data_IF_263183565082
#
_entry.id   IF_263183565082
#
_cell.length_a   1.000
_cell.length_b   1.000
_cell.length_c   1.000
_cell.angle_alpha   90.00
_cell.angle_beta   90.00
_cell.angle_gamma   90.00
#
_symmetry.space_group_name_H-M   'P 1'
#
loop_
_entity.id
_entity.type
_entity.pdbx_description
1 polymer ?
#
# COMPACT_ATOMS: atom_id res chain seq x y z
N UNK A 1 -9.60 -22.61 -7.59
CA UNK A 1 -8.96 -21.87 -6.10
C UNK A 1 -7.98 -21.38 -6.61
N UNK A 2 -7.28 -20.11 -6.48
CA UNK A 2 -6.40 -19.54 -6.68
C UNK A 2 -5.71 -20.13 -5.38
N UNK A 3 -4.83 -21.01 -5.85
CA UNK A 3 -3.99 -21.02 -4.21
C UNK A 3 -2.97 -19.43 -3.91
N UNK A 4 -3.43 -19.05 -3.02
CA UNK A 4 -2.66 -17.80 -2.49
C UNK A 4 -1.15 -18.42 -2.97
N UNK A 5 -0.62 -17.53 -3.95
CA UNK A 5 0.86 -18.08 -3.63
C UNK A 5 1.61 -17.51 -1.77
N UNK A 6 2.51 -18.91 -1.64
CA UNK A 6 3.07 -18.48 -0.40
C UNK A 6 4.53 -17.45 -0.97
N UNK A 7 4.24 -16.37 0.52
CA UNK A 7 5.80 -15.51 0.37
C UNK A 7 6.77 -16.19 1.25
N UNK A 8 7.77 -16.61 0.97
CA UNK A 8 8.64 -16.76 1.63
C UNK A 8 10.05 -15.83 1.80
N UNK A 9 10.55 -15.37 3.18
CA UNK A 9 11.77 -14.59 3.13
C UNK A 9 10.83 -13.36 3.51
N UNK A 10 9.31 -13.35 3.67
CA UNK A 10 9.27 -11.66 4.52
C UNK A 10 9.23 -10.97 5.29
N UNK A 11 9.51 -9.70 4.83
CA UNK A 11 9.36 -8.71 6.43
C UNK A 11 8.01 -8.14 6.55
N UNK A 12 7.47 -7.97 7.68
CA UNK A 12 6.19 -7.10 7.93
C UNK A 12 6.56 -6.24 8.94
N UNK A 13 6.14 -5.13 8.52
CA UNK A 13 6.20 -3.95 9.32
C UNK A 13 5.29 -3.04 9.98
N UNK A 14 4.29 -3.29 11.26
CA UNK A 14 3.48 -2.46 11.43
C UNK A 14 3.37 -0.81 11.05
N UNK A 15 2.50 -0.48 10.51
CA UNK A 15 1.98 0.84 9.96
C UNK A 15 1.52 1.29 11.27
N UNK A 16 0.68 0.67 12.31
CA UNK A 16 0.01 1.27 13.32
C UNK A 16 0.69 0.69 14.73
N UNK A 17 0.87 1.44 15.65
CA UNK A 17 1.14 1.07 16.90
C UNK A 17 0.29 -0.46 17.82
N UNK A 18 -1.27 -0.83 17.30
CA UNK A 18 -1.76 -1.86 17.27
C UNK A 18 -1.15 -3.35 16.09
N UNK A 19 -0.45 -2.51 15.60
CA UNK A 19 -0.30 -3.85 14.01
C UNK A 19 -1.49 -3.61 13.49
N UNK A 20 -2.38 -3.33 13.38
CA UNK A 20 -3.75 -3.46 12.79
C UNK A 20 -3.79 -3.17 11.16
N UNK A 21 -3.04 -2.49 10.95
CA UNK A 21 -2.38 -2.16 9.54
C UNK A 21 -0.79 -2.91 9.44
N UNK A 22 -0.49 -3.29 8.07
CA UNK A 22 0.75 -4.00 8.39
C UNK A 22 1.41 -3.24 6.32
N UNK A 23 2.28 -3.51 6.57
CA UNK A 23 3.08 -3.63 5.24
C UNK A 23 4.14 -4.46 5.27
N UNK A 24 3.88 -6.07 4.08
CA UNK A 24 4.85 -6.74 3.82
C UNK A 24 5.54 -6.69 2.77
N UNK A 25 6.39 -7.28 2.73
CA UNK A 25 7.63 -7.03 1.88
C UNK A 25 8.10 -8.65 1.56
N UNK A 26 7.63 -9.31 0.38
CA UNK A 26 8.45 -10.91 0.72
C UNK A 26 8.48 -11.33 -0.83
N UNK A 27 9.00 -12.75 -0.77
CA UNK A 27 9.17 -12.97 -2.37
C UNK A 27 7.95 -14.47 -2.42
N UNK A 28 7.38 -14.11 -3.37
CA UNK A 28 6.49 -14.91 -4.08
C UNK A 28 6.98 -16.00 -5.02
N UNK A 29 7.50 -17.08 -4.46
CA UNK A 29 7.63 -18.49 -4.87
C UNK A 29 7.05 -18.83 -6.47
N UNK A 30 5.56 -18.48 -6.54
CA UNK A 30 5.52 -18.96 -8.05
C UNK A 30 6.56 -18.94 -9.03
N UNK A 31 6.43 -20.43 -10.11
CA UNK A 31 7.30 -19.41 -10.93
C UNK A 31 7.06 -18.77 -12.27
N UNK A 32 8.02 -17.99 -12.53
CA UNK A 32 9.08 -17.15 -12.21
C UNK A 32 8.59 -16.53 -10.47
N UNK A 33 9.74 -17.18 -9.49
CA UNK A 33 9.52 -16.08 -8.21
C UNK A 33 9.18 -14.59 -8.27
N UNK A 34 9.14 -14.11 -7.98
CA UNK A 34 8.75 -12.26 -7.69
C UNK A 34 8.66 -11.50 -5.90
N UNK A 35 8.87 -10.19 -6.05
CA UNK A 35 9.45 -9.83 -4.97
C UNK A 35 7.54 -9.19 -5.21
N UNK A 36 6.56 -9.17 -3.99
CA UNK A 36 5.30 -8.78 -3.41
C UNK A 36 5.77 -7.95 -2.89
N UNK A 37 5.03 -6.86 -2.75
CA UNK A 37 4.74 -5.58 -2.00
C UNK A 37 2.58 -5.83 -1.46
N UNK A 38 2.78 -6.00 -0.11
CA UNK A 38 1.58 -6.23 0.32
C UNK A 38 1.04 -5.32 1.41
N UNK A 39 0.04 -4.26 1.27
CA UNK A 39 -0.54 -3.81 2.53
C UNK A 39 -1.63 -4.43 2.94
N UNK A 40 -1.77 -4.77 4.51
CA UNK A 40 -3.10 -5.55 4.95
C UNK A 40 -3.94 -4.98 6.14
N UNK A 41 -4.72 -5.62 6.17
CA UNK A 41 -5.25 -5.19 7.84
C UNK A 41 -5.40 -6.82 8.29
N UNK A 42 -5.57 -6.40 9.80
CA UNK A 42 -5.62 -7.80 10.84
C UNK A 42 -7.06 -8.07 10.80
N UNK A 43 -8.11 -7.96 9.53
CA UNK A 43 -9.35 -8.51 8.90
C UNK A 43 -8.66 -9.32 7.72
N UNK A 44 -7.73 -9.68 7.60
CA UNK A 44 -7.60 -10.38 6.29
C UNK A 44 -7.34 -9.96 4.81
N UNK A 45 -7.83 -8.32 5.30
CA UNK A 45 -8.31 -7.89 3.46
C UNK A 45 -6.22 -7.55 3.35
N UNK A 46 -6.13 -8.06 2.19
CA UNK A 46 -4.96 -6.98 1.33
C UNK A 46 -5.06 -6.76 -0.17
N UNK A 47 -4.04 -6.18 -0.37
CA UNK A 47 -3.71 -5.56 -1.55
C UNK A 47 -2.47 -5.31 -1.70
N UNK A 48 -2.07 -6.44 -3.05
CA UNK A 48 -0.95 -6.66 -3.60
C UNK A 48 -0.83 -5.16 -4.38
N UNK A 49 0.67 -4.73 -4.37
CA UNK A 49 1.21 -3.85 -4.89
C UNK A 49 2.42 -4.28 -6.40
N UNK A 50 2.47 -4.27 -7.18
CA UNK A 50 3.14 -3.86 -8.18
C UNK A 50 4.75 -3.17 -8.13
N UNK A 51 5.56 -3.05 -7.77
CA UNK A 51 7.01 -1.79 -8.27
C UNK A 51 6.34 -0.57 -8.70
N UNK A 52 5.96 -1.18 -9.96
CA UNK A 52 5.53 0.23 -10.55
C UNK A 52 4.40 1.09 -9.76
N UNK A 53 2.89 0.22 -9.22
CA UNK A 53 2.15 0.94 -8.50
C UNK A 53 2.56 1.52 -7.24
N UNK A 54 3.78 0.43 -6.61
CA UNK A 54 4.43 1.44 -5.19
C UNK A 54 5.23 2.74 -6.07
N UNK A 55 5.77 2.64 -6.82
CA UNK A 55 6.22 3.91 -7.49
C UNK A 55 5.69 4.99 -7.55
N UNK A 56 4.44 4.89 -8.20
CA UNK A 56 3.70 5.78 -8.70
C UNK A 56 2.63 6.29 -7.77
N UNK A 57 2.46 5.28 -6.35
CA UNK A 57 1.89 5.94 -5.10
C UNK A 57 2.56 7.15 -4.61
N UNK A 58 4.04 6.33 -4.60
CA UNK A 58 5.13 7.06 -3.96
C UNK A 58 5.00 8.46 -4.59
N UNK A 59 5.34 8.39 -5.66
CA UNK A 59 4.94 10.04 -6.76
C UNK A 59 4.49 10.64 -6.37
N UNK A 60 2.88 10.16 -5.94
CA UNK A 60 1.56 10.64 -5.61
C UNK A 60 1.82 11.57 -4.45
N UNK A 61 2.42 11.09 -3.23
CA UNK A 61 2.30 11.62 -2.01
C UNK A 61 1.92 12.68 -2.13
N UNK A 62 2.66 13.52 -2.48
CA UNK A 62 2.16 15.18 -2.01
C UNK A 62 1.20 15.36 -2.82
N UNK A 63 0.50 15.10 -3.40
CA UNK A 63 -1.23 15.41 -4.43
C UNK A 63 -2.03 15.17 -3.64
N UNK A 64 -1.41 13.24 -2.47
CA UNK A 64 -2.45 12.73 -1.94
C UNK A 64 -2.50 13.56 -0.43
N UNK A 65 -1.66 14.21 -0.11
CA UNK A 65 -1.84 15.00 1.06
C UNK A 65 -2.32 16.13 1.01
N UNK A 66 -2.68 17.30 0.03
CA UNK A 66 -3.16 17.98 -0.94
C UNK A 66 -4.79 17.60 -0.67
N UNK A 67 -4.79 16.75 -0.98
CA UNK A 67 -6.36 15.81 -1.17
C UNK A 67 -6.58 15.81 0.29
N UNK A 68 -5.75 15.18 1.31
CA UNK A 68 -6.31 15.43 2.26
C UNK A 68 -6.88 16.66 3.37
N UNK A 69 -6.21 17.38 2.79
CA UNK A 69 -6.12 19.15 3.40
C UNK A 69 -7.58 19.51 2.16
N UNK A 70 -7.98 19.01 1.19
CA UNK A 70 -9.13 19.86 0.59
C UNK A 70 -8.48 21.05 -0.20
N UNK A 71 -7.20 20.73 -0.91
CA UNK A 71 -6.36 21.66 -1.36
C UNK A 71 -6.24 21.28 -2.84
N UNK A 72 -6.46 19.76 -3.41
CA UNK A 72 -6.49 19.31 -4.76
C UNK A 72 -8.00 19.23 -5.33
N UNK A 73 -7.58 19.46 -6.70
CA UNK A 73 -8.81 19.55 -7.11
C UNK A 73 -9.57 18.45 -7.95
N UNK A 74 -9.37 17.23 -7.92
CA UNK A 74 -9.46 15.99 -8.46
C UNK A 74 -9.75 15.43 -7.10
N UNK A 75 -10.94 14.60 -6.82
CA UNK A 75 -10.95 13.79 -5.39
C UNK A 75 -10.47 12.70 -5.35
N UNK A 76 -9.70 12.49 -6.59
CA UNK A 76 -9.33 10.95 -7.07
C UNK A 76 -7.61 10.98 -7.93
N UNK A 77 -7.23 9.95 -7.25
CA UNK A 77 -5.82 9.28 -8.28
C UNK A 77 -6.15 8.29 -8.35
N UNK A 78 -5.58 7.93 -10.16
CA UNK A 78 -5.34 6.68 -10.45
C UNK A 78 -3.92 6.50 -10.51
N UNK A 79 -3.52 5.47 -9.99
CA UNK A 79 -1.95 4.61 -10.33
C UNK A 79 -2.36 2.96 -10.75
N UNK A 80 -2.29 2.92 -12.10
CA UNK A 80 -2.13 1.89 -13.03
C UNK A 80 -3.91 1.12 -12.56
N UNK A 81 -4.12 0.16 -11.66
CA UNK A 81 -5.45 -0.48 -11.46
C UNK A 81 -5.90 0.05 -9.83
N UNK A 82 -5.09 0.85 -9.12
CA UNK A 82 -4.91 1.45 -7.76
C UNK A 82 -5.75 2.75 -8.01
N UNK A 83 -6.71 2.82 -7.12
CA UNK A 83 -7.47 4.36 -7.31
C UNK A 83 -7.39 4.49 -5.86
N UNK A 84 -6.71 5.33 -5.42
CA UNK A 84 -6.82 6.50 -4.46
C UNK A 84 -7.50 7.51 -4.29
N UNK A 85 -8.53 8.20 -2.87
CA UNK A 85 -9.34 8.96 -2.62
C UNK A 85 -9.36 9.07 -1.68
N UNK A 86 -10.14 10.37 -0.57
CA UNK A 86 -10.51 10.68 0.43
C UNK A 86 -11.48 9.94 0.89
N UNK A 87 -12.01 9.96 1.95
CA UNK A 87 -13.36 9.54 2.50
C UNK A 87 -13.19 10.09 4.23
N UNK A 88 -14.51 10.76 4.18
CA UNK A 88 -14.52 10.61 5.68
C UNK A 88 -15.57 9.23 6.38
N UNK A 89 -14.88 8.90 7.51
CA UNK A 89 -15.97 7.89 8.91
C UNK A 89 -14.96 8.86 9.97
N UNK A 90 -16.37 8.50 10.57
CA UNK A 90 -16.73 9.02 12.31
C UNK A 90 -15.71 10.53 12.50
N UNK A 91 -16.19 11.10 11.36
CA UNK A 91 -15.16 12.90 11.21
C UNK A 91 -14.03 12.99 11.44
N UNK A 92 -13.80 11.70 10.74
CA UNK A 92 -12.31 11.55 10.70
C UNK A 92 -11.83 11.35 9.05
N UNK A 93 -10.93 11.90 8.73
CA UNK A 93 -10.62 11.98 6.97
C UNK A 93 -9.68 11.52 7.00
N UNK A 94 -9.85 9.90 6.08
CA UNK A 94 -9.02 9.18 5.74
C UNK A 94 -8.92 8.87 4.35
N UNK A 95 -7.60 8.32 3.81
CA UNK A 95 -6.95 8.01 2.54
C UNK A 95 -7.54 6.36 2.46
N UNK A 96 -8.17 5.78 1.16
CA UNK A 96 -8.89 5.33 1.05
C UNK A 96 -7.93 4.81 -0.48
N UNK A 97 -7.16 3.24 -0.49
CA UNK A 97 -7.10 2.63 -1.51
C UNK A 97 -8.09 1.56 -1.92
N UNK A 98 -8.12 1.76 -2.96
CA UNK A 98 -9.00 0.88 -3.84
C UNK A 98 -8.38 0.04 -4.82
N UNK A 99 -8.55 -0.95 -5.25
CA UNK A 99 -8.24 -2.23 -6.19
C UNK A 99 -9.62 -2.68 -6.94
N UNK A 100 -9.54 -3.69 -7.85
CA UNK A 100 -10.91 -4.40 -8.01
C UNK A 100 -11.85 -4.96 -7.50
N UNK A 101 -10.91 -5.87 -5.93
CA UNK A 101 -11.70 -6.56 -5.40
C UNK A 101 -10.86 -6.37 -3.38
N UNK A 102 -10.26 -5.31 -3.65
CA UNK A 102 -10.24 -4.92 -1.69
C UNK A 102 -9.64 -3.24 -2.21
N UNK A 103 -10.60 -2.87 -0.43
CA UNK A 103 -10.27 -1.97 -0.09
C UNK A 103 -9.53 -1.54 1.33
N UNK A 104 -8.67 -0.64 1.44
CA UNK A 104 -8.01 -0.37 2.41
C UNK A 104 -8.43 1.46 2.78
N UNK A 105 -8.92 1.51 3.90
CA UNK A 105 -8.94 3.09 4.36
C UNK A 105 -7.53 3.04 5.59
N UNK A 106 -6.77 3.94 5.47
CA UNK A 106 -6.29 4.10 6.47
C UNK A 106 -6.39 6.04 7.16
N UNK A 107 -5.31 6.42 7.87
CA UNK A 107 -5.31 8.02 8.32
C UNK A 107 -3.67 8.46 7.59
N UNK A 108 -3.85 9.28 7.51
CA UNK A 108 -3.03 10.48 7.18
C UNK A 108 -1.35 9.91 7.59
N UNK A 109 -1.36 9.51 9.04
CA UNK A 109 -0.26 9.29 9.86
C UNK A 109 0.45 7.87 9.70
N UNK A 110 -0.43 6.90 9.29
CA UNK A 110 -0.11 5.38 8.71
C UNK A 110 -0.12 5.44 7.59
N UNK A 111 -0.53 6.49 6.54
CA UNK A 111 0.37 6.18 5.03
C UNK A 111 1.43 7.00 5.30
N UNK A 112 2.33 8.42 6.06
CA UNK A 112 3.55 8.66 6.25
C UNK A 112 4.18 7.57 6.83
N UNK A 113 3.85 6.90 7.87
CA UNK A 113 4.66 5.77 7.99
C UNK A 113 4.65 4.63 6.92
N UNK A 114 4.01 4.08 6.36
CA UNK A 114 4.20 3.24 5.13
C UNK A 114 4.96 3.79 4.13
N UNK A 115 5.20 5.19 3.66
CA UNK A 115 5.77 5.82 2.67
C UNK A 115 7.26 6.02 3.56
N UNK A 116 7.94 6.02 4.46
CA UNK A 116 8.98 5.84 5.33
C UNK A 116 9.50 4.34 5.00
N UNK A 117 9.05 3.68 4.64
CA UNK A 117 9.34 2.07 3.84
C UNK A 117 9.96 1.93 2.68
N UNK A 118 9.82 2.91 2.12
CA UNK A 118 9.92 3.24 0.34
C UNK A 118 11.77 2.66 -0.10
N UNK A 119 12.30 3.50 1.20
CA UNK A 119 13.84 2.78 0.91
C UNK A 119 14.38 1.46 1.10
N UNK A 120 13.52 0.62 1.87
CA UNK A 120 13.86 -0.89 2.13
C UNK A 120 12.86 -1.88 0.84
N UNK A 121 12.06 -1.12 0.53
CA UNK A 121 11.39 -1.62 -1.06
C UNK A 121 12.62 -1.53 -1.75
N UNK A 122 13.32 -0.12 -2.49
CA UNK A 122 14.29 -0.25 -3.28
C UNK A 122 15.30 -1.28 -2.63
N UNK A 123 15.85 -1.51 -1.97
CA UNK A 123 16.77 -2.41 -1.17
C UNK A 123 16.91 -3.82 -1.48
N UNK A 124 15.30 -4.11 -1.12
CA UNK A 124 15.24 -5.18 -1.73
C UNK A 124 15.23 -5.95 -3.17
N UNK A 125 14.29 -4.82 -3.95
CA UNK A 125 14.35 -5.23 -5.46
C UNK A 125 15.85 -5.09 -5.82
N UNK A 126 16.27 -4.05 -5.55
CA UNK A 126 18.00 -3.95 -6.19
C UNK A 126 18.84 -5.13 -5.46
N UNK A 127 18.21 -6.14 -5.00
CA UNK A 127 18.95 -6.80 -4.61
C UNK A 127 18.89 -8.52 -5.26
N UNK A 128 17.42 -8.08 -5.66
CA UNK A 128 17.03 -9.61 -6.72
C UNK A 128 16.77 -9.48 -7.85
N UNK A 129 16.91 -8.32 -8.77
CA UNK A 129 17.47 -8.02 -9.99
C UNK A 129 19.17 -8.24 -10.46
#
# INVERSE_FOLDING_TARGET
MEHRAVRLLSRRYDLTATGYKYLEIGINVSPPSYVEIALGDYRGHELSLSLETWKGLYEQQWNIYKMLRNEYKDNVISIGALTVSVCTLNDATLVRLDSSSVRITMTETTLRCMFEFDGCIDVTFERLA
#
